data_IF_285830307502
#
_entry.id   IF_285830307502
#
_cell.length_a   1.000
_cell.length_b   1.000
_cell.length_c   1.000
_cell.angle_alpha   90.00
_cell.angle_beta   90.00
_cell.angle_gamma   90.00
#
_symmetry.space_group_name_H-M   'P 1'
#
loop_
_entity.id
_entity.type
_entity.pdbx_description
1 polymer ?
#
# COMPACT_ATOMS: atom_id res chain seq x y z
N UNK A 1 2.90 -26.95 -16.72
CA UNK A 1 2.89 -25.92 -15.87
C UNK A 1 3.25 -24.83 -15.49
N UNK A 2 2.34 -24.26 -15.25
CA UNK A 2 2.47 -22.46 -14.98
C UNK A 2 2.63 -21.81 -13.82
N UNK A 3 2.57 -22.19 -12.75
CA UNK A 3 2.53 -21.87 -11.03
C UNK A 3 4.42 -21.55 -10.99
N UNK A 4 4.82 -20.58 -10.17
CA UNK A 4 6.22 -20.43 -9.12
C UNK A 4 5.83 -20.96 -7.54
N UNK A 5 6.97 -21.06 -7.09
CA UNK A 5 6.66 -21.82 -5.83
C UNK A 5 6.88 -20.44 -4.63
N UNK A 6 6.05 -19.83 -3.37
CA UNK A 6 5.64 -19.10 -2.91
C UNK A 6 7.33 -18.96 -1.83
N UNK A 7 7.59 -17.48 -2.02
CA UNK A 7 8.89 -18.46 -0.89
C UNK A 7 8.72 -18.52 0.67
N UNK A 8 9.35 -19.78 1.07
CA UNK A 8 9.39 -20.56 2.37
C UNK A 8 9.69 -18.69 3.51
N UNK A 9 10.76 -18.19 3.30
CA UNK A 9 10.99 -17.26 3.94
C UNK A 9 10.10 -16.39 4.84
N UNK A 10 8.97 -15.98 3.73
CA UNK A 10 7.81 -15.43 4.06
C UNK A 10 6.65 -15.68 4.15
N UNK A 11 6.76 -16.69 5.60
CA UNK A 11 5.84 -17.53 6.17
C UNK A 11 5.06 -17.01 7.26
N UNK A 12 5.11 -15.54 7.79
CA UNK A 12 4.82 -14.48 8.28
C UNK A 12 4.34 -12.92 7.83
N UNK A 13 3.15 -12.75 8.28
CA UNK A 13 3.04 -10.87 7.75
C UNK A 13 3.83 -10.18 8.28
N UNK A 14 4.51 -10.23 9.31
CA UNK A 14 5.31 -9.59 10.18
C UNK A 14 6.66 -9.37 10.13
N UNK A 15 7.38 -10.60 8.65
CA UNK A 15 8.33 -10.89 7.67
C UNK A 15 8.13 -10.35 6.99
N UNK A 16 7.07 -9.83 6.28
CA UNK A 16 6.40 -9.43 4.87
C UNK A 16 6.64 -8.33 5.17
N UNK A 17 6.09 -7.42 6.16
CA UNK A 17 6.23 -6.14 6.56
C UNK A 17 7.68 -5.56 6.81
N UNK A 18 8.73 -6.83 7.38
CA UNK A 18 9.99 -6.32 7.91
C UNK A 18 10.86 -6.21 6.42
N UNK A 19 10.38 -7.01 5.37
CA UNK A 19 11.23 -6.64 4.29
C UNK A 19 10.72 -6.46 3.36
N UNK A 20 9.25 -5.83 3.11
CA UNK A 20 8.94 -5.46 2.24
C UNK A 20 7.51 -4.72 2.84
N UNK A 21 7.90 -2.89 3.31
CA UNK A 21 7.08 -2.32 4.02
C UNK A 21 5.90 -1.65 3.54
N UNK A 22 6.12 -1.39 1.88
CA UNK A 22 5.41 -0.81 1.63
C UNK A 22 4.35 -1.78 0.71
N UNK A 23 3.40 -1.51 0.92
CA UNK A 23 1.91 -2.19 -0.13
C UNK A 23 1.37 -1.43 -0.86
N UNK A 24 1.04 -2.02 -2.44
CA UNK A 24 0.57 -1.62 -3.36
C UNK A 24 -0.94 -2.29 -3.53
N UNK A 25 -2.25 -1.35 -3.28
CA UNK A 25 -3.59 -2.21 -3.91
C UNK A 25 -4.08 -1.40 -4.77
N UNK A 26 -4.40 -2.50 -5.83
CA UNK A 26 -4.91 -2.78 -7.10
C UNK A 26 -6.01 -2.95 -7.46
N UNK A 27 -7.25 -3.06 -7.98
CA UNK A 27 -8.45 -3.62 -8.37
C UNK A 27 -8.97 -3.81 -9.91
N UNK A 28 -8.70 -4.79 -10.27
CA UNK A 28 -9.15 -5.33 -11.46
C UNK A 28 -10.94 -5.56 -11.17
N UNK A 29 -11.93 -5.59 -12.71
CA UNK A 29 -13.34 -5.86 -12.52
C UNK A 29 -13.65 -6.54 -14.08
N UNK A 30 -14.45 -7.67 -13.48
CA UNK A 30 -14.94 -8.41 -13.98
C UNK A 30 -16.45 -7.95 -14.56
N UNK A 31 -16.60 -7.96 -15.90
CA UNK A 31 -18.02 -8.08 -15.99
C UNK A 31 -18.55 -8.42 -17.08
N UNK A 32 -20.02 -9.17 -17.52
CA UNK A 32 -20.44 -9.74 -18.80
C UNK A 32 -21.17 -8.05 -19.20
N UNK A 33 -20.09 -8.26 -21.02
CA UNK A 33 -20.40 -7.22 -21.60
C UNK A 33 -19.29 -7.40 -22.67
N UNK A 34 -19.61 -6.40 -23.84
CA UNK A 34 -18.71 -5.96 -24.99
C UNK A 34 -17.49 -5.34 -24.67
N UNK A 35 -17.65 -4.45 -23.06
CA UNK A 35 -16.23 -3.42 -23.09
C UNK A 35 -15.77 -4.39 -22.07
N UNK A 36 -14.74 -4.20 -21.78
CA UNK A 36 -13.66 -4.49 -21.02
C UNK A 36 -13.36 -3.05 -20.05
N UNK A 37 -13.64 -2.01 -20.66
CA UNK A 37 -12.66 -0.74 -19.95
C UNK A 37 -13.58 -0.54 -18.59
N UNK A 38 -13.22 -0.33 -17.29
CA UNK A 38 -13.67 0.19 -16.50
C UNK A 38 -12.82 1.13 -15.76
N UNK A 39 -13.02 2.37 -15.61
CA UNK A 39 -12.66 3.30 -15.40
C UNK A 39 -12.20 3.62 -13.39
N UNK A 40 -12.69 2.89 -12.93
CA UNK A 40 -12.31 2.54 -11.45
C UNK A 40 -10.64 1.93 -11.54
N UNK A 41 -10.57 0.80 -12.68
CA UNK A 41 -9.44 -0.01 -12.43
C UNK A 41 -8.13 0.93 -12.62
N UNK A 42 -8.24 2.14 -12.25
CA UNK A 42 -6.98 3.38 -12.86
C UNK A 42 -6.14 3.65 -11.59
N UNK A 43 -7.35 3.53 -10.35
CA UNK A 43 -7.16 4.14 -8.93
C UNK A 43 -6.14 2.46 -8.32
N UNK A 44 -4.86 3.48 -7.57
CA UNK A 44 -4.30 2.63 -6.83
C UNK A 44 -3.53 3.30 -5.73
N UNK A 45 -3.61 2.66 -4.21
CA UNK A 45 -3.64 3.15 -3.31
C UNK A 45 -1.87 2.61 -2.47
N UNK A 46 -1.71 3.17 -1.95
CA UNK A 46 -0.20 2.76 -1.61
C UNK A 46 -0.20 3.03 -0.12
N UNK A 47 0.36 2.17 0.88
CA UNK A 47 0.16 2.12 2.34
C UNK A 47 1.75 1.78 3.03
N UNK A 48 2.23 2.78 3.72
CA UNK A 48 3.54 2.13 4.38
C UNK A 48 3.30 2.92 6.12
N UNK A 49 3.68 1.82 6.99
CA UNK A 49 4.24 2.43 8.27
C UNK A 49 5.08 3.56 8.06
N UNK A 50 4.94 5.04 9.17
CA UNK A 50 5.97 5.57 9.28
C UNK A 50 7.33 5.03 10.43
N UNK A 51 6.90 3.93 11.37
CA UNK A 51 7.81 3.49 11.92
C UNK A 51 9.01 2.41 10.58
N UNK A 52 8.42 2.46 9.60
CA UNK A 52 9.34 1.32 8.95
C UNK A 52 9.99 2.48 7.93
N UNK A 53 10.06 4.04 8.00
CA UNK A 53 10.73 4.73 7.11
C UNK A 53 12.13 5.53 8.13
N UNK A 54 12.91 5.52 7.95
CA UNK A 54 14.26 6.84 8.39
C UNK A 54 14.07 7.97 8.29
N UNK A 55 13.32 8.45 9.46
CA UNK A 55 12.24 9.68 9.15
C UNK A 55 13.31 10.42 11.19
N UNK A 56 13.41 11.53 11.38
CA UNK A 56 13.46 11.92 12.64
C UNK A 56 12.45 12.61 13.45
N UNK A 57 12.55 12.97 14.82
CA UNK A 57 11.51 13.31 15.15
C UNK A 57 11.04 14.84 14.81
N UNK A 58 11.48 15.52 14.15
CA UNK A 58 11.09 16.62 12.89
C UNK A 58 10.65 16.46 11.98
N UNK A 59 11.25 15.30 11.54
CA UNK A 59 10.52 14.89 9.91
C UNK A 59 9.21 14.02 10.13
N UNK A 60 9.17 13.09 11.38
CA UNK A 60 7.45 12.43 11.74
C UNK A 60 6.88 13.81 11.87
N UNK A 61 6.79 14.22 12.43
CA UNK A 61 6.15 15.47 13.08
C UNK A 61 5.66 16.54 11.66
N UNK A 62 6.51 16.77 10.76
CA UNK A 62 6.37 17.71 9.67
C UNK A 62 5.78 17.07 8.80
N UNK A 63 6.28 15.42 8.53
CA UNK A 63 5.20 14.69 7.42
C UNK A 63 3.74 14.66 7.62
N UNK A 64 3.48 14.17 9.00
CA UNK A 64 1.99 14.19 9.21
C UNK A 64 1.14 15.37 9.79
N UNK A 65 2.10 16.62 9.82
CA UNK A 65 1.14 17.65 9.15
C UNK A 65 1.07 18.04 7.36
N UNK A 66 1.98 17.53 7.07
CA UNK A 66 1.89 17.83 5.60
C UNK A 66 0.49 17.01 5.09
N UNK A 67 0.78 15.71 5.54
CA UNK A 67 -0.34 14.36 4.84
C UNK A 67 -1.55 14.58 5.01
N UNK A 68 -1.79 15.19 6.48
CA UNK A 68 -3.29 15.52 7.38
C UNK A 68 -4.30 14.31 7.38
N UNK A 69 -4.87 13.94 6.82
CA UNK A 69 -6.03 12.97 7.18
C UNK A 69 -5.34 11.61 6.05
N UNK A 70 -4.89 11.48 5.67
CA UNK A 70 -4.24 10.66 5.44
C UNK A 70 -3.31 9.88 6.47
N UNK A 71 -3.08 9.95 6.95
CA UNK A 71 -1.97 9.19 7.91
C UNK A 71 -3.19 9.00 9.35
N UNK A 72 -3.13 7.38 9.56
CA UNK A 72 -3.69 7.45 10.70
C UNK A 72 -2.86 6.86 12.13
N UNK A 73 -3.28 7.65 13.10
CA UNK A 73 -2.20 7.87 14.38
C UNK A 73 -2.31 6.50 15.03
N UNK A 74 -3.46 5.87 15.14
CA UNK A 74 -3.67 4.16 15.44
C UNK A 74 -2.67 3.68 15.22
N UNK A 75 -2.63 3.37 13.63
CA UNK A 75 -1.81 2.04 12.90
C UNK A 75 -0.70 2.61 12.60
N UNK A 76 -0.22 3.86 12.87
CA UNK A 76 0.92 4.08 12.01
C UNK A 76 1.11 4.08 10.86
N UNK A 77 -0.09 4.25 10.28
CA UNK A 77 -0.32 3.73 8.53
C UNK A 77 -0.69 5.08 7.98
N UNK A 78 0.50 5.67 6.90
CA UNK A 78 0.43 6.54 5.49
C UNK A 78 -0.52 5.79 4.53
N UNK A 79 -1.82 5.97 4.46
CA UNK A 79 -2.35 5.96 2.73
C UNK A 79 -2.62 6.97 1.93
N UNK A 80 -2.15 6.70 0.39
CA UNK A 80 -1.93 7.24 -0.44
C UNK A 80 -2.68 6.72 -1.40
N UNK A 81 -3.78 7.56 -1.69
CA UNK A 81 -4.68 7.08 -3.31
C UNK A 81 -4.67 8.07 -4.17
N UNK A 82 -4.10 7.52 -5.57
CA UNK A 82 -3.97 8.20 -6.79
C UNK A 82 -5.26 7.60 -7.91
N UNK A 83 -5.75 8.32 -8.63
CA UNK A 83 -6.66 8.37 -9.15
C UNK A 83 -6.53 9.56 -10.48
N UNK A 84 -5.57 10.00 -10.37
CA UNK A 84 -5.26 11.32 -11.68
C UNK A 84 -4.48 11.26 -12.95
#
# INVERSE_FOLDING_TARGET
DFCTEWPSALDSDEKCERHFPIEIETVDYVSSGTSIRNPKARVVTLRVKLSNLNLDDHAKKKLIKLVGERYCRETDMLTITTDR
#
